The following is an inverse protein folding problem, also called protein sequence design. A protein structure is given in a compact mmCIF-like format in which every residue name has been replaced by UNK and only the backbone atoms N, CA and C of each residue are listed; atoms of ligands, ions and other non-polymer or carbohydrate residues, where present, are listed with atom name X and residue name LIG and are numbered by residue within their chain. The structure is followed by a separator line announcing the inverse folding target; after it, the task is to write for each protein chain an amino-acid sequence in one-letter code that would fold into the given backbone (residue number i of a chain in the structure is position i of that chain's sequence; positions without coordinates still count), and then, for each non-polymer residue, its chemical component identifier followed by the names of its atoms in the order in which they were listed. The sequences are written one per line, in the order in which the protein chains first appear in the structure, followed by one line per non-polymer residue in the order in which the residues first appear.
data_IF_661314098331
#
_entry.id   IF_661314098331
#
_cell.length_a   1.000
_cell.length_b   1.000
_cell.length_c   1.000
_cell.angle_alpha   90.00
_cell.angle_beta   90.00
_cell.angle_gamma   90.00
#
_symmetry.space_group_name_H-M   'P 1'
#
loop_
_entity.id
_entity.type
_entity.pdbx_description
1 polymer ?
#
# COMPACT_ATOMS: atom_id res chain seq x y z
N UNK A 1 6.68 32.03 6.53
CA UNK A 1 5.40 31.01 6.01
C UNK A 1 6.59 30.16 5.74
N UNK A 2 6.14 28.47 5.90
CA UNK A 2 6.77 27.12 5.66
C UNK A 2 6.46 27.01 4.76
N UNK A 3 6.96 26.40 3.91
CA UNK A 3 7.03 26.06 2.24
C UNK A 3 6.91 24.24 2.77
N UNK A 4 5.21 24.35 2.57
CA UNK A 4 4.97 23.02 2.49
C UNK A 4 5.55 21.75 1.78
N UNK A 5 6.16 21.04 1.81
CA UNK A 5 6.63 20.32 1.06
C UNK A 5 5.39 19.98 0.05
N UNK A 6 5.87 20.36 -1.36
CA UNK A 6 5.08 20.64 -2.47
C UNK A 6 4.51 18.67 -2.57
N UNK A 7 3.04 18.73 -2.20
CA UNK A 7 2.43 17.88 -2.34
C UNK A 7 2.25 17.14 -3.83
N UNK A 8 2.82 15.92 -4.00
CA UNK A 8 3.43 15.41 -5.54
C UNK A 8 1.75 14.56 -5.61
N UNK A 9 0.62 15.11 -6.73
CA UNK A 9 -0.21 15.06 -6.78
C UNK A 9 -0.60 13.47 -6.95
N UNK A 10 -0.11 12.80 -8.25
CA UNK A 10 0.32 11.69 -8.75
C UNK A 10 0.50 10.54 -8.20
N UNK A 11 0.54 10.89 -6.50
CA UNK A 11 0.92 9.72 -5.57
C UNK A 11 -0.06 9.81 -5.11
N UNK A 12 -1.07 10.67 -4.76
CA UNK A 12 -2.34 10.81 -4.10
C UNK A 12 -3.13 9.66 -5.82
N UNK A 13 -3.18 9.93 -6.58
CA UNK A 13 -3.72 9.21 -7.39
C UNK A 13 -3.89 7.95 -7.85
N UNK A 14 -2.29 7.79 -7.32
CA UNK A 14 -1.97 6.42 -7.53
C UNK A 14 -2.27 5.80 -6.10
N UNK A 15 -2.54 6.23 -5.39
CA UNK A 15 -2.97 5.70 -3.86
C UNK A 15 -4.41 5.61 -4.13
N UNK A 16 -5.31 6.25 -4.59
CA UNK A 16 -6.74 6.64 -5.12
C UNK A 16 -6.91 5.36 -5.72
N UNK A 17 -6.55 5.10 -6.71
CA UNK A 17 -6.81 4.36 -7.64
C UNK A 17 -6.13 2.73 -6.98
N UNK A 18 -5.22 2.56 -6.55
CA UNK A 18 -5.12 1.45 -5.63
C UNK A 18 -6.38 0.94 -4.74
N UNK A 19 -6.50 1.94 -3.68
CA UNK A 19 -7.93 1.94 -2.83
C UNK A 19 -8.73 0.80 -3.45
N UNK A 20 -9.55 2.37 -4.44
CA UNK A 20 -10.41 1.73 -5.10
C UNK A 20 -10.33 0.24 -5.74
N UNK A 21 -9.25 -0.17 -6.80
CA UNK A 21 -8.83 -1.76 -7.05
C UNK A 21 -8.78 -2.63 -5.88
N UNK A 22 -8.56 -2.48 -4.95
CA UNK A 22 -8.56 -3.37 -3.73
C UNK A 22 -9.89 -3.74 -3.07
N UNK A 23 -10.74 -2.57 -2.77
CA UNK A 23 -12.14 -2.20 -2.46
C UNK A 23 -12.69 -3.17 -4.08
N UNK A 24 -12.33 -2.96 -5.56
CA UNK A 24 -13.57 -4.07 -6.25
C UNK A 24 -12.93 -5.48 -5.91
N UNK A 25 -11.79 -5.87 -5.91
CA UNK A 25 -11.15 -6.86 -5.81
C UNK A 25 -11.93 -7.66 -4.41
N UNK A 26 -11.79 -6.95 -3.46
CA UNK A 26 -12.56 -8.04 -2.64
C UNK A 26 -14.04 -7.98 -2.73
N UNK A 27 -14.74 -6.95 -2.91
CA UNK A 27 -16.30 -7.40 -3.21
C UNK A 27 -16.43 -8.36 -4.41
N UNK A 28 -15.56 -8.15 -5.59
CA UNK A 28 -16.03 -9.45 -6.55
C UNK A 28 -15.60 -10.72 -5.83
N UNK A 29 -14.72 -11.04 -5.35
CA UNK A 29 -14.49 -12.02 -4.28
C UNK A 29 -15.72 -12.47 -3.82
N UNK A 30 -16.51 -11.36 -3.20
CA UNK A 30 -17.58 -12.06 -2.32
C UNK A 30 -18.67 -11.99 -3.00
N UNK A 31 -18.49 -11.23 -4.24
CA UNK A 31 -20.02 -11.96 -5.08
C UNK A 31 -19.60 -13.19 -5.55
N UNK A 32 -18.61 -13.86 -6.04
CA UNK A 32 -17.94 -15.04 -6.31
C UNK A 32 -18.34 -15.90 -5.23
N UNK A 33 -17.73 -15.91 -4.22
CA UNK A 33 -18.15 -16.61 -2.55
C UNK A 33 -19.99 -16.68 -2.78
N UNK A 34 -20.74 -15.72 -2.52
CA UNK A 34 -22.01 -15.69 -2.13
C UNK A 34 -22.97 -16.55 -3.45
N UNK A 35 -22.03 -16.85 -4.59
CA UNK A 35 -22.82 -17.90 -6.02
C UNK A 35 -22.58 -19.04 -5.84
N UNK A 36 -22.72 -19.58 -4.64
CA UNK A 36 -21.33 -21.25 -4.78
C UNK A 36 -22.26 -22.14 -6.50
N UNK A 37 -23.51 -21.88 -6.33
CA UNK A 37 -24.54 -22.60 -7.45
C UNK A 37 -23.54 -22.16 -9.13
N UNK A 38 -22.96 -21.23 -9.21
CA UNK A 38 -21.51 -20.91 -10.52
C UNK A 38 -22.12 -19.12 -10.55
N UNK A 39 -21.18 -18.49 -11.21
CA UNK A 39 -21.37 -17.42 -11.76
C UNK A 39 -21.48 -17.58 -13.32
N UNK A 40 -22.18 -16.61 -13.89
CA UNK A 40 -22.20 -16.35 -15.07
C UNK A 40 -21.07 -16.01 -16.17
N UNK A 41 -20.60 -17.01 -17.28
CA UNK A 41 -19.79 -16.75 -17.64
C UNK A 41 -19.57 -15.25 -18.15
N UNK A 42 -20.71 -14.21 -18.20
CA UNK A 42 -20.59 -13.10 -19.16
C UNK A 42 -20.23 -11.95 -17.92
N UNK A 43 -20.10 -12.58 -16.59
CA UNK A 43 -20.02 -11.75 -15.09
C UNK A 43 -18.57 -12.13 -15.29
N UNK A 44 -17.73 -13.24 -15.20
CA UNK A 44 -16.33 -13.46 -15.72
C UNK A 44 -16.04 -12.58 -16.24
N UNK A 45 -16.14 -12.32 -17.73
CA UNK A 45 -15.94 -11.65 -19.23
C UNK A 45 -15.16 -10.07 -18.68
N UNK A 46 -16.78 -9.98 -17.47
CA UNK A 46 -16.60 -8.27 -17.56
C UNK A 46 -16.10 -8.31 -15.92
N UNK A 47 -15.60 -9.25 -15.57
CA UNK A 47 -14.96 -8.63 -14.32
C UNK A 47 -13.39 -9.32 -13.70
N UNK A 48 -12.96 -10.28 -14.78
CA UNK A 48 -11.84 -10.89 -14.78
C UNK A 48 -10.80 -9.90 -14.21
N UNK A 49 -10.42 -8.95 -14.99
CA UNK A 49 -9.75 -7.93 -15.36
C UNK A 49 -9.64 -7.01 -13.02
N UNK A 50 -10.62 -7.56 -12.37
CA UNK A 50 -10.54 -7.04 -11.27
C UNK A 50 -9.97 -7.80 -10.20
N UNK A 51 -9.57 -9.26 -10.54
CA UNK A 51 -8.93 -10.40 -9.79
C UNK A 51 -7.76 -9.51 -9.57
N UNK A 52 -7.10 -9.18 -10.28
CA UNK A 52 -5.39 -8.47 -9.97
C UNK A 52 -5.54 -7.31 -9.08
N UNK A 53 -6.08 -7.27 -8.24
CA UNK A 53 -6.39 -6.14 -7.04
C UNK A 53 -5.07 -6.16 -6.41
N UNK A 54 -4.94 -7.59 -5.65
CA UNK A 54 -4.08 -7.84 -4.96
C UNK A 54 -2.62 -7.03 -5.22
N UNK A 55 -2.16 -7.30 -6.44
CA UNK A 55 -1.00 -6.58 -6.53
C UNK A 55 -0.80 -4.86 -6.53
N UNK A 56 -1.91 -4.56 -6.32
CA UNK A 56 -1.93 -2.89 -5.77
C UNK A 56 -1.13 -2.65 -4.71
N UNK A 57 -0.91 -3.79 -3.91
CA UNK A 57 -0.91 -2.99 -2.88
C UNK A 57 0.68 -3.12 -2.87
N UNK A 58 1.33 -3.56 -3.62
CA UNK A 58 2.97 -3.50 -4.17
C UNK A 58 3.28 -1.84 -4.31
N UNK A 59 2.79 -0.86 -4.52
CA UNK A 59 2.45 0.35 -5.07
C UNK A 59 2.59 1.07 -3.66
N UNK A 60 1.86 0.68 -2.53
CA UNK A 60 2.16 1.24 -1.40
C UNK A 60 2.94 0.98 -0.57
N UNK A 61 3.87 -0.19 -1.09
CA UNK A 61 5.06 -0.75 -0.09
C UNK A 61 5.83 0.81 -0.69
N UNK A 62 6.29 0.26 -2.31
CA UNK A 62 7.22 1.26 -2.68
C UNK A 62 7.00 3.16 -2.14
N UNK A 63 6.01 3.33 -2.49
CA UNK A 63 5.07 4.72 -1.78
C UNK A 63 5.82 4.75 -0.26
N UNK A 64 5.61 3.95 0.48
CA UNK A 64 5.94 4.14 1.94
C UNK A 64 6.92 4.11 2.49
N UNK A 65 8.14 3.43 1.42
CA UNK A 65 9.57 3.04 1.91
C UNK A 65 10.26 4.67 0.74
N UNK A 66 9.55 5.19 0.26
CA UNK A 66 10.19 6.60 -0.80
C UNK A 66 9.45 7.61 0.48
N UNK A 67 8.04 7.94 0.67
CA UNK A 67 7.95 8.90 1.68
C UNK A 67 8.69 8.88 3.05
N UNK A 68 8.71 7.91 3.27
CA UNK A 68 9.61 7.83 4.54
C UNK A 68 11.16 8.10 4.89
N UNK A 69 11.43 8.00 3.81
CA UNK A 69 13.34 8.35 3.53
C UNK A 69 13.50 9.60 3.06
N UNK A 70 12.07 10.70 2.60
CA UNK A 70 12.06 11.84 2.21
C UNK A 70 12.68 12.50 3.29
N UNK A 71 12.20 12.70 4.56
CA UNK A 71 12.90 13.65 5.55
C UNK A 71 13.96 13.47 5.97
N UNK A 72 14.60 11.85 5.98
CA UNK A 72 15.66 11.39 6.18
C UNK A 72 17.04 11.74 5.41
N UNK A 73 16.34 11.57 4.34
CA UNK A 73 17.35 11.74 3.08
C UNK A 73 17.60 13.33 2.89
N UNK A 74 17.16 13.99 3.63
CA UNK A 74 17.54 15.56 3.07
C UNK A 74 18.78 16.09 3.81
N UNK A 75 19.53 15.00 4.94
CA UNK A 75 20.25 14.79 5.54
C UNK A 75 21.60 13.60 4.94
N UNK A 76 22.40 14.21 4.53
CA UNK A 76 23.26 13.20 3.71
C UNK A 76 24.32 12.32 5.13
N UNK A 77 23.64 12.38 5.96
CA UNK A 77 23.86 11.46 7.42
C UNK A 77 22.85 10.22 7.38
N UNK A 78 22.40 10.38 6.74
CA UNK A 78 21.01 8.94 6.98
C UNK A 78 20.31 9.00 8.52
N UNK A 79 20.28 10.08 9.02
CA UNK A 79 19.44 10.77 10.43
C UNK A 79 18.72 11.07 10.68
N UNK A 80 17.62 9.96 11.40
CA UNK A 80 15.98 10.79 12.07
C UNK A 80 15.93 12.04 13.00
N UNK A 81 15.40 12.83 12.44
CA UNK A 81 15.52 14.18 12.99
C UNK A 81 14.99 14.31 14.75
N UNK A 82 14.49 12.87 15.37
CA UNK A 82 13.86 12.73 16.32
C UNK A 82 14.22 11.57 16.85
N UNK A 83 15.55 10.52 16.17
CA UNK A 83 15.65 9.59 16.82
C UNK A 83 14.96 7.77 16.43
N UNK A 84 15.65 7.22 16.45
CA UNK A 84 14.53 5.67 16.03
C UNK A 84 13.14 5.84 16.79
N UNK A 85 13.62 6.35 18.20
CA UNK A 85 12.30 6.22 19.20
C UNK A 85 11.04 7.22 18.71
N UNK A 86 11.44 8.47 18.42
CA UNK A 86 10.71 9.26 18.25
C UNK A 86 9.98 9.37 16.50
N UNK A 87 11.03 8.97 15.68
CA UNK A 87 10.42 7.94 14.75
C UNK A 87 8.80 6.88 14.65
N UNK A 88 9.69 5.68 15.21
CA UNK A 88 8.45 5.00 15.46
C UNK A 88 7.15 4.96 16.44
N UNK A 89 7.49 5.79 17.28
CA UNK A 89 6.39 6.72 18.10
C UNK A 89 5.25 7.26 16.87
N UNK A 90 5.92 8.37 16.51
CA UNK A 90 4.83 9.30 15.19
C UNK A 90 4.52 8.01 13.87
N UNK A 91 5.15 6.99 13.61
CA UNK A 91 4.49 6.10 12.53
C UNK A 91 3.38 5.00 13.42
N UNK A 92 3.44 5.02 14.60
CA UNK A 92 2.81 4.08 15.47
C UNK A 92 1.60 4.97 15.57
N UNK A 93 1.68 5.87 15.73
CA UNK A 93 0.55 7.30 16.58
C UNK A 93 0.26 7.09 14.77
N UNK A 94 0.42 7.14 13.89
CA UNK A 94 -0.52 7.95 12.82
C UNK A 94 -1.15 6.70 12.10
N UNK A 95 -0.30 5.24 12.04
CA UNK A 95 -0.71 3.88 11.59
C UNK A 95 -1.59 3.31 12.41
N UNK A 96 -0.89 3.04 13.92
CA UNK A 96 -1.89 2.64 14.57
C UNK A 96 -3.10 2.38 15.02
N UNK A 97 -3.30 4.20 15.69
CA UNK A 97 -4.49 4.58 16.17
C UNK A 97 -5.42 4.63 14.99
N UNK A 98 -5.96 5.24 14.01
CA UNK A 98 -7.22 4.33 13.37
C UNK A 98 -6.92 2.97 12.72
N UNK A 99 -5.84 2.57 12.74
CA UNK A 99 -5.88 0.90 12.65
C UNK A 99 -6.61 -0.24 14.18
N UNK A 100 -6.64 0.55 15.52
CA UNK A 100 -7.14 -0.15 16.14
C UNK A 100 -8.40 0.23 16.54
N UNK A 101 -9.27 1.32 16.01
CA UNK A 101 -10.32 2.22 15.62
C UNK A 101 -11.14 0.94 14.27
N UNK A 102 -10.47 0.68 13.44
CA UNK A 102 -10.89 0.28 12.65
C UNK A 102 -10.99 -1.55 12.65
N UNK A 103 -10.04 -2.15 13.71
CA UNK A 103 -9.83 -3.02 14.12
C UNK A 103 -11.51 -3.58 15.12
N UNK A 104 -11.93 -2.29 15.99
CA UNK A 104 -12.97 -2.88 17.41
C UNK A 104 -14.10 -2.70 16.27
N UNK A 105 -14.00 -1.65 14.82
CA UNK A 105 -15.24 -1.97 14.14
C UNK A 105 -15.31 -2.86 13.43
N UNK A 106 -14.19 -3.48 12.68
CA UNK A 106 -14.25 -4.93 12.14
C UNK A 106 -14.52 -6.32 12.72
N UNK A 107 -14.33 -6.22 14.37
CA UNK A 107 -14.92 -7.03 15.12
C UNK A 107 -16.64 -6.94 15.27
N UNK A 108 -16.63 -5.69 15.11
CA UNK A 108 -18.54 -5.63 15.37
C UNK A 108 -18.97 -6.32 14.43
N UNK A 109 -18.37 -5.70 12.78
CA UNK A 109 -19.25 -6.24 12.03
C UNK A 109 -18.74 -7.52 11.91
N UNK A 110 -18.11 -7.49 12.07
CA UNK A 110 -17.43 -9.41 11.86
C UNK A 110 -18.14 -10.45 12.71
N UNK A 111 -18.78 -9.67 13.77
CA UNK A 111 -20.15 -10.64 14.82
C UNK A 111 -20.87 -10.61 14.57
N UNK A 112 -21.79 -9.58 13.73
CA UNK A 112 -23.11 -9.11 12.89
C UNK A 112 -23.08 -10.41 11.97
N UNK A 113 -22.03 -9.78 11.42
CA UNK A 113 -21.81 -10.84 9.76
C UNK A 113 -21.82 -11.96 10.31
N UNK A 114 -21.39 -12.72 11.00
CA UNK A 114 -21.24 -14.28 11.58
C UNK A 114 -22.78 -14.49 12.25
N UNK A 115 -23.31 -13.57 12.91
CA UNK A 115 -24.97 -13.70 13.23
C UNK A 115 -25.54 -13.64 12.09
N UNK A 116 -25.70 -13.19 10.91
CA UNK A 116 -26.39 -12.69 9.95
C UNK A 116 -26.19 -13.80 8.73
N UNK A 117 -25.02 -14.54 8.56
CA UNK A 117 -24.59 -15.20 8.00
C UNK A 117 -24.53 -17.04 8.38
N UNK A 118 -24.96 -16.99 9.98
CA UNK A 118 -24.97 -18.61 10.29
C UNK A 118 -23.86 -19.16 10.17
N UNK A 119 -22.78 -18.30 10.21
CA UNK A 119 -21.39 -19.04 10.55
C UNK A 119 -20.83 -18.83 12.25
N UNK A 120 -20.71 -20.08 12.54
CA UNK A 120 -20.32 -20.00 13.84
C UNK A 120 -18.67 -19.12 14.93
N UNK A 121 -18.75 -18.52 15.80
CA UNK A 121 -17.67 -18.29 16.21
C UNK A 121 -17.35 -19.03 17.07
N UNK A 122 -16.09 -19.65 16.79
CA UNK A 122 -15.69 -20.57 17.53
C UNK A 122 -14.33 -19.93 18.53
N UNK A 123 -14.92 -19.42 20.17
CA UNK A 123 -14.35 -18.47 20.80
C UNK A 123 -12.58 -18.82 20.69
N UNK A 124 -12.24 -19.88 21.08
CA UNK A 124 -10.56 -19.93 20.90
C UNK A 124 -9.81 -19.19 19.79
N UNK A 125 -10.44 -19.67 18.54
CA UNK A 125 -9.93 -19.39 16.99
C UNK A 125 -9.93 -18.06 16.78
N UNK A 126 -11.36 -17.33 17.72
CA UNK A 126 -11.30 -15.78 17.64
C UNK A 126 -10.40 -14.95 18.63
N UNK A 127 -10.27 -15.83 19.69
CA UNK A 127 -9.34 -14.65 20.78
C UNK A 127 -8.08 -15.23 20.43
N UNK A 128 -7.28 -16.01 19.76
CA UNK A 128 -6.46 -15.99 19.08
C UNK A 128 -5.93 -15.28 18.31
N UNK A 129 -7.24 -15.19 17.02
CA UNK A 129 -7.32 -14.09 15.65
C UNK A 129 -7.29 -12.80 16.70
N UNK A 130 -8.03 -12.39 17.75
CA UNK A 130 -7.94 -10.58 17.74
C UNK A 130 -6.77 -10.64 18.60
N UNK A 131 -6.36 -11.91 19.57
CA UNK A 131 -4.72 -11.59 19.79
C UNK A 131 -3.82 -11.08 18.80
N UNK A 132 -3.41 -11.90 18.08
CA UNK A 132 -2.47 -12.08 16.73
C UNK A 132 -2.36 -10.46 16.00
N UNK A 133 -4.16 -9.70 15.87
CA UNK A 133 -4.31 -8.33 15.08
C UNK A 133 -3.92 -7.41 16.40
N UNK A 134 -4.25 -7.52 17.70
CA UNK A 134 -3.92 -6.39 18.32
C UNK A 134 -2.11 -6.70 18.51
N UNK A 135 -1.41 -7.54 18.49
CA UNK A 135 0.07 -7.51 18.62
C UNK A 135 0.73 -7.39 17.11
N UNK A 136 -0.30 -6.96 16.10
CA UNK A 136 0.04 -7.21 14.45
C UNK A 136 0.99 -7.94 14.12
N UNK A 137 1.06 -9.32 14.53
CA UNK A 137 1.72 -10.64 14.40
C UNK A 137 0.75 -11.61 13.32
N UNK A 138 -1.07 -10.93 13.03
CA UNK A 138 -1.88 -11.92 12.55
C UNK A 138 -1.26 -12.61 10.93
N UNK A 139 0.00 -11.80 10.66
CA UNK A 139 0.44 -11.70 9.21
C UNK A 139 1.29 -12.91 9.24
N UNK A 140 1.80 -13.09 10.61
CA UNK A 140 2.71 -14.25 10.44
C UNK A 140 2.13 -16.10 10.79
N UNK A 141 1.12 -16.11 10.31
CA UNK A 141 0.30 -17.45 10.83
C UNK A 141 -1.22 -17.59 9.68
N UNK A 142 -1.22 -18.42 9.10
CA UNK A 142 -2.72 -18.16 8.09
C UNK A 142 -3.73 -18.56 8.39
N UNK A 143 -3.67 -19.30 9.39
CA UNK A 143 -4.73 -19.06 10.23
C UNK A 143 -5.79 -17.95 11.11
N UNK A 144 -4.55 -16.71 11.24
CA UNK A 144 -5.06 -15.54 12.03
C UNK A 144 -4.78 -14.60 11.00
N UNK A 145 -4.53 -14.83 9.84
CA UNK A 145 -3.82 -13.54 8.91
C UNK A 145 -5.31 -13.00 8.51
N UNK A 146 -6.30 -13.46 8.06
CA UNK A 146 -7.47 -13.38 7.11
C UNK A 146 -8.64 -13.61 7.95
N UNK A 147 -8.55 -13.94 9.26
CA UNK A 147 -9.98 -13.96 10.46
C UNK A 147 -10.95 -13.13 10.32
N UNK A 148 -10.52 -11.92 11.33
CA UNK A 148 -10.92 -10.57 11.47
C UNK A 148 -11.53 -9.98 10.08
N UNK A 149 -10.66 -9.71 9.63
CA UNK A 149 -10.50 -8.43 8.55
C UNK A 149 -9.61 -8.84 7.23
N UNK A 150 -9.80 -9.19 6.66
CA UNK A 150 -8.80 -9.94 5.06
C UNK A 150 -7.35 -8.64 5.14
N UNK A 151 -8.00 -7.82 4.52
CA UNK A 151 -7.03 -6.71 4.42
C UNK A 151 -5.67 -6.04 5.48
N UNK A 152 -6.61 -6.58 6.85
CA UNK A 152 -5.31 -5.53 7.80
C UNK A 152 -4.12 -6.32 7.84
N UNK A 153 -3.69 -7.54 6.91
CA UNK A 153 -2.15 -8.21 6.99
C UNK A 153 -1.38 -7.55 6.83
N UNK A 154 -1.54 -6.33 5.88
CA UNK A 154 -0.70 -5.29 5.17
C UNK A 154 -0.57 -4.34 5.86
N UNK A 155 -1.24 -3.73 7.14
CA UNK A 155 -1.24 -2.60 7.93
C UNK A 155 0.01 -3.22 8.93
N UNK A 156 0.04 -5.06 9.15
CA UNK A 156 1.06 -5.21 10.47
C UNK A 156 2.71 -5.42 9.35
N UNK A 157 2.56 -5.98 8.20
CA UNK A 157 3.52 -5.74 7.69
C UNK A 157 4.17 -4.19 7.29
N UNK A 158 3.42 -3.09 6.87
CA UNK A 158 3.51 -2.08 6.98
C UNK A 158 4.54 -1.64 7.90
N UNK A 159 3.77 -1.83 9.28
CA UNK A 159 4.38 -1.41 10.64
C UNK A 159 5.96 -2.34 11.30
N UNK A 160 5.84 -3.78 10.72
CA UNK A 160 7.13 -4.07 10.89
C UNK A 160 8.35 -3.79 9.93
N UNK A 161 8.31 -3.94 8.49
CA UNK A 161 8.35 -2.51 7.87
C UNK A 161 9.29 -1.65 8.14
N UNK A 162 8.46 -0.57 9.30
CA UNK A 162 8.75 0.80 10.31
C UNK A 162 10.02 0.58 10.80
N UNK A 163 9.39 -0.64 11.93
CA UNK A 163 10.43 -1.15 13.01
C UNK A 163 11.96 -1.72 12.33
N UNK A 164 11.99 -2.44 11.39
CA UNK A 164 12.78 -2.88 10.40
C UNK A 164 14.30 -1.71 9.75
N UNK A 165 13.06 -0.70 9.47
CA UNK A 165 13.79 0.58 8.84
C UNK A 165 14.57 1.18 9.66
N UNK A 166 14.19 1.32 10.65
CA UNK A 166 14.23 2.30 11.71
C UNK A 166 15.81 1.46 12.48
N UNK A 167 15.57 0.60 12.69
CA UNK A 167 16.30 -0.53 13.62
C UNK A 167 17.59 -1.22 13.08
N UNK A 168 17.34 -1.57 11.82
CA UNK A 168 18.56 -2.78 11.19
C UNK A 168 18.63 -1.79 10.07
N UNK A 169 17.78 -1.26 9.27
CA UNK A 169 18.45 -0.99 7.40
C UNK A 169 19.12 0.65 8.09
N UNK A 170 18.15 1.29 8.56
CA UNK A 170 19.05 2.82 8.31
C UNK A 170 20.53 2.69 9.67
N UNK A 171 20.30 2.04 10.41
CA UNK A 171 21.68 2.16 10.94
C UNK A 171 22.73 1.58 9.86
N UNK A 172 22.42 0.17 9.35
CA UNK A 172 23.01 -0.60 8.45
C UNK A 172 23.77 0.13 7.47
N UNK A 173 22.63 1.44 6.66
CA UNK A 173 23.01 1.84 5.82
C UNK A 173 23.86 3.23 6.11
N UNK A 174 23.92 3.76 6.72
CA UNK A 174 24.49 4.33 7.81
C UNK A 174 26.68 3.80 7.91
N UNK A 175 26.24 2.80 8.31
CA UNK A 175 27.79 2.08 8.63
C UNK A 175 28.18 1.72 6.97
N UNK A 176 27.25 0.88 6.20
CA UNK A 176 27.75 0.17 5.28
C UNK A 176 27.41 0.91 3.51
N UNK A 177 26.81 2.04 4.02
CA UNK A 177 26.62 2.30 2.63
C UNK A 177 25.20 2.34 1.93
N UNK A 178 24.20 2.53 1.47
CA UNK A 178 22.89 2.91 1.21
C UNK A 178 22.72 1.05 0.02
N UNK A 179 23.53 0.75 -0.60
CA UNK A 179 23.08 -0.06 -1.49
C UNK A 179 23.26 -1.73 -0.83
N UNK A 180 24.36 -1.79 0.04
CA UNK A 180 24.93 -3.16 0.68
C UNK A 180 23.55 -3.60 1.24
N UNK A 181 22.93 -2.77 2.21
CA UNK A 181 22.31 -3.15 3.45
C UNK A 181 20.74 -3.31 2.85
N UNK A 182 20.62 -2.69 1.32
CA UNK A 182 19.05 -2.85 0.78
C UNK A 182 18.98 -4.32 -0.56
N UNK A 183 20.23 -4.71 -0.46
CA UNK A 183 20.59 -5.84 -1.69
C UNK A 183 20.44 -7.02 -0.65
N UNK A 184 20.94 -6.73 0.98
CA UNK A 184 21.29 -8.09 1.62
C UNK A 184 19.96 -8.22 1.84
N UNK A 185 18.54 -6.87 2.86
CA UNK A 185 17.45 -7.44 2.63
C UNK A 185 16.53 -8.12 1.81
N UNK A 186 17.10 -7.62 0.55
CA UNK A 186 16.40 -7.91 -0.73
C UNK A 186 16.39 -9.86 -1.06
N UNK A 187 17.78 -10.16 -0.74
CA UNK A 187 17.86 -11.45 -0.99
C UNK A 187 17.25 -12.06 0.19
N UNK A 188 17.33 -11.70 1.39
CA UNK A 188 17.17 -12.50 2.83
C UNK A 188 15.11 -12.56 2.43
N UNK A 189 14.94 -11.84 1.78
CA UNK A 189 13.64 -11.58 2.19
C UNK A 189 12.63 -12.23 0.96
N UNK A 190 13.67 -12.54 -0.15
CA UNK A 190 13.07 -13.53 -0.93
C UNK A 190 13.95 -15.05 -0.85
N UNK A 191 14.98 -14.93 -0.41
CA UNK A 191 15.15 -16.63 -0.24
C UNK A 191 14.14 -17.47 0.38
N UNK A 192 13.30 -16.86 1.36
CA UNK A 192 12.40 -18.26 2.10
C UNK A 192 11.61 -18.58 0.91
N UNK A 193 11.07 -18.07 -0.11
CA UNK A 193 10.25 -18.55 -1.36
C UNK A 193 10.88 -19.87 -2.02
N UNK A 194 12.30 -19.57 -2.24
CA UNK A 194 13.11 -20.50 -2.68
C UNK A 194 13.48 -22.25 -1.99
N UNK A 195 13.90 -21.22 -0.68
CA UNK A 195 14.44 -22.35 0.38
C UNK A 195 13.36 -23.12 1.17
N UNK A 196 12.12 -22.87 1.04
CA UNK A 196 10.92 -23.55 1.43
C UNK A 196 9.97 -23.76 -0.02
N UNK A 197 10.33 -23.66 -0.55
CA UNK A 197 9.54 -23.79 -2.09
C UNK A 197 8.48 -23.13 -1.83
N UNK A 198 8.01 -22.39 -1.35
CA UNK A 198 6.50 -20.70 -1.69
C UNK A 198 6.16 -21.31 -0.45
N UNK A 199 6.65 -22.68 0.66
CA UNK A 199 5.55 -22.82 1.60
C UNK A 199 5.52 -21.79 2.85
N UNK A 200 6.21 -21.03 2.78
CA UNK A 200 6.22 -19.09 3.55
C UNK A 200 5.60 -17.92 2.88
N UNK A 201 5.11 -18.69 1.42
CA UNK A 201 4.72 -17.21 0.73
C UNK A 201 3.58 -16.05 1.11
N UNK A 202 2.96 -16.89 2.22
CA UNK A 202 1.26 -16.33 2.84
C UNK A 202 2.35 -15.18 3.73
N UNK A 203 3.30 -15.25 4.50
CA UNK A 203 3.29 -13.60 4.98
C UNK A 203 4.51 -12.39 4.31
N UNK A 204 4.16 -12.89 2.67
CA UNK A 204 4.79 -11.97 1.17
C UNK A 204 5.87 -11.25 1.61
N UNK A 205 6.84 -12.16 2.05
CA UNK A 205 8.13 -11.32 2.46
C UNK A 205 9.01 -10.12 1.22
N UNK A 206 8.86 -10.49 0.03
CA UNK A 206 8.93 -10.01 -1.24
C UNK A 206 8.45 -8.20 -0.76
N UNK A 207 7.06 -8.24 0.22
CA UNK A 207 7.04 -7.01 0.32
C UNK A 207 8.02 -6.17 1.18
N UNK A 208 8.87 -6.89 1.65
CA UNK A 208 10.36 -5.76 2.20
C UNK A 208 10.82 -5.35 0.91
N UNK A 209 11.25 -6.09 -0.18
CA UNK A 209 12.18 -5.71 -1.11
C UNK A 209 10.89 -4.47 -2.04
N UNK A 210 9.93 -4.70 -1.98
CA UNK A 210 8.94 -3.01 -2.07
C UNK A 210 9.63 -2.39 -1.54
N UNK A 211 9.57 -2.40 -0.41
CA UNK A 211 9.76 -0.93 0.43
C UNK A 211 11.25 -0.79 0.18
N UNK A 212 11.99 -1.46 0.36
CA UNK A 212 13.74 -1.42 -0.14
C UNK A 212 13.72 -0.83 -1.63
N UNK A 213 12.85 -0.89 -2.55
CA UNK A 213 12.71 -0.04 -3.69
C UNK A 213 12.39 1.44 -3.58
N UNK A 214 11.28 1.53 -3.04
CA UNK A 214 10.92 2.80 -2.25
C UNK A 214 12.27 3.82 -1.48
N UNK A 215 12.74 2.65 -1.02
CA UNK A 215 14.12 3.60 -0.26
C UNK A 215 15.44 3.93 -1.27
N UNK A 216 15.45 2.96 -2.11
CA UNK A 216 16.62 3.44 -3.17
C UNK A 216 16.08 4.61 -4.05
N UNK A 217 15.02 4.15 -4.28
CA UNK A 217 14.49 5.57 -4.68
C UNK A 217 14.32 6.86 -4.71
N UNK A 218 14.05 6.92 -3.63
CA UNK A 218 14.54 8.31 -2.39
C UNK A 218 16.05 8.55 -2.54
N UNK A 219 16.74 7.60 -1.97
CA UNK A 219 17.96 7.91 -2.53
C UNK A 219 18.53 8.57 -3.50
N UNK A 220 18.40 7.33 -4.98
CA UNK A 220 18.40 7.96 -6.34
C UNK A 220 18.07 9.70 -6.45
N UNK A 221 16.84 9.87 -5.98
CA UNK A 221 16.02 10.83 -5.99
C UNK A 221 16.54 12.29 -5.54
N UNK A 222 17.65 11.88 -4.98
CA UNK A 222 18.16 13.09 -3.73
C UNK A 222 19.53 13.61 -3.88
N UNK A 223 19.33 14.97 -4.30
CA UNK A 223 20.56 15.80 -4.75
C UNK A 223 21.78 16.03 -3.38
N UNK A 224 21.25 15.64 -2.03
CA UNK A 224 22.36 15.38 -0.94
C UNK A 224 23.18 14.20 -1.45
N UNK A 225 22.40 13.22 -2.37
CA UNK A 225 23.68 12.37 -2.93
C UNK A 225 24.25 12.47 -3.93
N UNK A 226 25.07 13.14 -4.55
CA UNK A 226 25.58 13.57 -5.66
C UNK A 226 26.28 12.56 -6.62
N UNK A 227 26.59 11.33 -6.27
CA UNK A 227 27.58 10.25 -6.58
C UNK A 227 26.31 9.33 -7.19
N UNK A 228 25.33 9.13 -6.20
CA UNK A 228 24.37 8.08 -6.43
C UNK A 228 22.77 8.96 -7.87
N UNK A 229 22.80 10.48 -7.88
CA UNK A 229 22.55 11.08 -8.89
C UNK A 229 23.00 10.66 -10.26
N UNK A 230 24.55 10.75 -9.96
CA UNK A 230 25.26 10.39 -11.08
C UNK A 230 25.13 8.73 -11.48
N UNK A 231 25.00 7.68 -10.69
CA UNK A 231 24.35 6.51 -11.53
C UNK A 231 22.84 6.53 -11.79
N UNK A 232 22.17 7.46 -11.15
CA UNK A 232 20.56 7.56 -11.62
C UNK A 232 20.60 8.13 -12.97
N UNK A 233 21.60 8.87 -13.45
CA UNK A 233 21.48 9.58 -14.72
C UNK A 233 21.96 9.10 -15.89
N UNK A 234 22.48 7.54 -15.67
CA UNK A 234 22.80 6.55 -16.77
C UNK A 234 22.32 5.64 -17.02
N UNK A 235 20.60 5.52 -16.15
CA UNK A 235 19.88 4.54 -16.22
C UNK A 235 18.71 4.90 -16.82
N UNK A 236 17.73 4.24 -17.99
CA UNK A 236 16.92 4.58 -19.09
C UNK A 236 15.78 4.46 -17.92
N UNK A 237 15.32 5.09 -17.12
CA UNK A 237 14.12 4.81 -16.26
C UNK A 237 12.82 4.61 -17.18
N UNK A 238 12.86 6.08 -18.13
CA UNK A 238 11.35 5.87 -19.08
C UNK A 238 11.45 4.16 -20.08
N UNK A 239 12.49 3.48 -20.17
CA UNK A 239 12.81 2.08 -21.06
C UNK A 239 12.28 1.10 -19.79
N UNK A 240 12.88 1.43 -18.17
CA UNK A 240 12.47 0.36 -17.79
C UNK A 240 11.34 0.55 -17.16
N UNK A 241 10.66 1.88 -16.81
CA UNK A 241 8.96 1.83 -16.72
C UNK A 241 8.25 1.54 -17.51
N UNK A 242 8.58 1.23 -18.67
CA UNK A 242 7.93 1.09 -19.99
C UNK A 242 7.64 -0.70 -19.98
N UNK A 243 8.86 -1.11 -20.04
CA UNK A 243 9.17 -2.82 -20.11
C UNK A 243 8.67 -3.26 -18.95
N UNK A 244 8.98 -3.09 -17.56
CA UNK A 244 8.16 -3.36 -16.49
C UNK A 244 6.83 -3.29 -16.29
N UNK A 245 5.97 -2.01 -16.81
CA UNK A 245 4.73 -2.13 -17.01
C UNK A 245 3.99 -2.96 -17.63
N UNK A 246 4.55 -3.44 -19.25
CA UNK A 246 4.12 -4.29 -19.93
C UNK A 246 4.77 -5.73 -19.52
N UNK A 247 5.75 -6.03 -18.96
CA UNK A 247 5.80 -7.55 -18.20
C UNK A 247 5.20 -7.87 -17.09
N UNK A 248 4.15 -6.70 -16.59
CA UNK A 248 3.87 -6.78 -15.15
C UNK A 248 1.99 -8.51 -15.89
N UNK A 249 1.49 -7.14 -16.74
CA UNK A 249 0.28 -8.42 -16.97
C UNK A 249 1.06 -9.62 -17.82
N UNK A 250 2.26 -9.56 -18.50
CA UNK A 250 2.40 -11.43 -19.08
C UNK A 250 2.87 -11.93 -18.21
N UNK A 251 3.64 -11.11 -17.15
CA UNK A 251 3.64 -12.16 -15.76
C UNK A 251 2.49 -12.71 -14.89
N UNK A 252 1.59 -12.09 -15.06
CA UNK A 252 0.71 -12.89 -14.54
C UNK A 252 -0.40 -13.55 -15.23
N UNK A 253 -0.13 -13.50 -16.42
CA UNK A 253 -0.94 -14.41 -17.68
C UNK A 253 -0.54 -15.27 -17.62
N UNK A 254 1.44 -15.26 -17.65
CA UNK A 254 2.63 -16.89 -17.50
C UNK A 254 1.84 -17.72 -16.31
N UNK A 255 1.53 -16.95 -15.12
CA UNK A 255 1.74 -17.06 -13.59
C UNK A 255 0.16 -18.07 -13.49
N UNK A 256 -0.97 -18.30 -14.44
CA UNK A 256 -2.08 -18.34 -14.28
C UNK A 256 -2.94 -17.81 -12.92
N UNK A 257 -3.75 -17.56 -12.69
CA UNK A 257 -4.93 -16.52 -12.33
C UNK A 257 -4.88 -16.85 -10.82
N UNK A 258 -4.93 -19.14 -10.83
CA UNK A 258 -5.69 -19.58 -9.79
C UNK A 258 -4.29 -20.26 -8.30
N UNK A 259 -3.08 -19.10 -8.96
CA UNK A 259 -2.13 -19.47 -7.87
C UNK A 259 -2.37 -18.75 -6.60
N UNK A 260 -2.85 -19.64 -5.84
CA UNK A 260 -3.01 -18.82 -4.19
C UNK A 260 -1.55 -18.84 -3.91
N UNK A 261 -1.53 -17.34 -3.37
CA UNK A 261 -0.59 -16.93 -2.30
C UNK A 261 0.65 -16.92 -3.11
N UNK A 262 0.97 -17.92 -3.51
CA UNK A 262 2.60 -17.89 -4.05
C UNK A 262 3.21 -17.21 -5.64
N UNK A 263 2.36 -17.10 -6.27
CA UNK A 263 2.83 -16.66 -7.85
C UNK A 263 2.89 -15.42 -7.95
N UNK A 264 2.64 -14.60 -7.15
CA UNK A 264 2.48 -12.73 -6.90
C UNK A 264 3.98 -12.48 -6.79
N UNK A 265 5.24 -13.14 -6.22
CA UNK A 265 6.26 -12.53 -6.30
C UNK A 265 6.15 -11.77 -6.72
N UNK A 266 7.05 -12.49 -8.06
CA UNK A 266 8.07 -11.59 -9.59
C UNK A 266 6.85 -11.00 -10.03
N UNK A 267 5.38 -10.47 -10.29
CA UNK A 267 4.60 -9.58 -10.57
C UNK A 267 4.55 -8.37 -9.94
N UNK A 268 4.68 -8.44 -8.13
CA UNK A 268 4.72 -7.48 -7.59
C UNK A 268 6.02 -6.57 -7.47
N UNK A 269 7.21 -7.60 -8.02
CA UNK A 269 8.03 -6.81 -7.94
C UNK A 269 8.66 -6.18 -9.07
N UNK A 270 7.77 -6.35 -10.34
CA UNK A 270 7.76 -6.05 -11.73
C UNK A 270 7.08 -4.80 -11.31
N UNK A 271 6.02 -4.53 -11.08
CA UNK A 271 5.01 -3.49 -10.68
C UNK A 271 5.82 -2.79 -9.42
N UNK A 272 6.69 -2.88 -8.65
CA UNK A 272 7.37 -2.10 -7.49
C UNK A 272 8.42 -1.35 -8.50
N UNK A 273 8.72 -2.20 -9.41
CA UNK A 273 10.02 -1.35 -10.63
C UNK A 273 9.41 -0.94 -11.13
N UNK A 274 7.99 -0.74 -11.96
CA UNK A 274 7.76 -0.12 -12.58
C UNK A 274 7.13 1.60 -11.99
N UNK A 275 6.55 1.50 -10.95
CA UNK A 275 6.41 2.55 -9.94
C UNK A 275 7.37 3.25 -9.45
N UNK A 276 8.76 2.79 -9.33
CA UNK A 276 10.03 3.22 -9.00
C UNK A 276 10.52 4.00 -10.07
N UNK A 277 10.74 3.11 -11.42
CA UNK A 277 11.43 4.14 -12.67
C UNK A 277 10.16 4.63 -12.90
N UNK A 278 8.97 4.58 -12.77
CA UNK A 278 8.29 6.04 -12.76
C UNK A 278 8.64 7.40 -12.50
N UNK A 279 8.46 7.12 -10.85
CA UNK A 279 8.70 7.54 -10.36
C UNK A 279 10.13 8.95 -10.40
N UNK A 280 11.37 8.40 -10.83
CA UNK A 280 12.61 9.08 -11.28
C UNK A 280 12.37 9.30 -12.80
N UNK A 281 11.92 8.86 -13.38
CA UNK A 281 11.30 9.36 -14.67
C UNK A 281 10.87 10.66 -14.77
N UNK A 282 9.52 10.75 -14.04
CA UNK A 282 8.87 11.96 -14.07
C UNK A 282 9.69 12.69 -13.35
N UNK A 283 10.46 12.41 -11.98
CA UNK A 283 11.22 13.56 -11.72
C UNK A 283 12.14 14.23 -12.85
N UNK A 284 12.88 13.31 -13.79
CA UNK A 284 13.34 14.17 -14.61
C UNK A 284 12.82 14.94 -15.88
N UNK A 285 11.64 14.47 -16.21
CA UNK A 285 10.77 15.85 -16.46
C UNK A 285 10.82 14.95 -17.97
N UNK A 286 10.99 13.66 -17.71
CA UNK A 286 10.25 12.78 -18.69
C UNK A 286 10.51 12.86 -20.18
N UNK A 287 12.16 12.53 -20.00
CA UNK A 287 12.97 12.92 -21.74
C UNK A 287 12.65 11.76 -22.28
N UNK A 288 12.86 11.71 -23.55
CA UNK A 288 13.27 10.75 -24.99
C UNK A 288 11.70 10.23 -25.48
N UNK A 289 11.45 8.71 -25.88
CA UNK A 289 10.59 8.35 -26.63
C UNK A 289 9.02 8.07 -25.84
N UNK A 290 9.46 8.08 -24.43
CA UNK A 290 7.80 7.65 -23.75
C UNK A 290 7.51 8.61 -22.96
N UNK A 291 8.16 10.10 -23.12
CA UNK A 291 7.61 11.19 -23.05
C UNK A 291 5.69 11.27 -22.79
N UNK A 292 5.17 11.02 -23.82
CA UNK A 292 3.81 11.53 -24.40
C UNK A 292 3.08 10.38 -23.36
N UNK A 293 3.57 8.84 -23.16
CA UNK A 293 2.33 7.97 -22.32
C UNK A 293 2.97 8.37 -20.72
N UNK A 294 4.14 8.55 -20.69
CA UNK A 294 4.53 9.09 -18.84
C UNK A 294 3.56 10.69 -19.02
N UNK A 295 3.59 11.78 -19.51
CA UNK A 295 2.74 12.98 -19.58
C UNK A 295 1.48 12.54 -19.31
N UNK A 296 0.49 11.60 -20.10
CA UNK A 296 -0.75 11.06 -20.39
C UNK A 296 -0.91 10.10 -19.15
N UNK A 297 0.11 9.65 -18.36
CA UNK A 297 -0.58 8.92 -16.99
C UNK A 297 -0.20 9.59 -15.88
N UNK A 298 1.09 10.73 -15.79
CA UNK A 298 0.82 11.82 -14.92
C UNK A 298 -0.77 12.44 -14.71
N UNK A 299 -1.13 12.98 -16.33
CA UNK A 299 -2.58 13.73 -15.93
C UNK A 299 -3.48 12.72 -15.69
N UNK A 300 -3.90 11.40 -16.01
CA UNK A 300 -4.63 10.82 -15.45
C UNK A 300 -4.64 10.56 -14.06
N UNK A 301 -3.30 10.25 -13.44
CA UNK A 301 -3.43 10.12 -12.07
C UNK A 301 -3.29 11.63 -11.17
N UNK A 302 -3.40 12.99 -11.90
CA UNK A 302 -3.76 13.91 -11.34
C UNK A 302 -5.20 14.35 -11.59
N UNK A 303 -6.02 13.35 -11.71
CA UNK A 303 -7.04 13.88 -11.94
C UNK A 303 -8.29 14.00 -10.48
N UNK A 304 -8.35 14.48 -10.07
CA UNK A 304 -8.65 15.73 -8.66
C UNK A 304 -9.63 14.76 -8.39
N UNK A 305 -10.77 14.16 -8.82
CA UNK A 305 -11.61 12.91 -7.68
C UNK A 305 -10.36 11.69 -7.21
N UNK A 306 -10.15 11.48 -8.10
CA UNK A 306 -8.62 10.26 -8.07
C UNK A 306 -7.96 10.52 -6.87
N UNK A 307 -7.31 11.79 -6.60
CA UNK A 307 -6.48 12.59 -5.55
C UNK A 307 -7.03 12.61 -4.71
N UNK A 308 -8.30 13.02 -4.64
CA UNK A 308 -8.98 13.47 -3.41
C UNK A 308 -9.55 11.84 -2.77
N UNK A 309 -10.19 11.03 -3.63
CA UNK A 309 -9.79 9.46 -3.18
C UNK A 309 -8.23 8.83 -2.65
N UNK A 310 -7.37 9.39 -3.15
CA UNK A 310 -6.11 8.95 -2.28
C UNK A 310 -5.64 9.81 -1.03
N UNK A 311 -6.22 10.92 -0.47
CA UNK A 311 -5.85 11.68 0.16
C UNK A 311 -6.11 11.22 1.69
N UNK A 312 -7.45 9.96 1.53
CA UNK A 312 -7.89 9.26 2.51
C UNK A 312 -8.08 7.40 2.54
N UNK A 313 -6.94 7.24 1.58
CA UNK A 313 -7.03 6.04 1.16
C UNK A 313 -6.71 4.78 2.09
N UNK A 314 -5.90 5.40 3.04
CA UNK A 314 -6.01 4.52 4.30
C UNK A 314 -6.99 3.83 4.52
N UNK A 315 -8.00 5.43 5.02
CA UNK A 315 -9.27 5.00 5.98
C UNK A 315 -10.14 4.29 5.28
N UNK A 316 -10.53 3.86 3.48
CA UNK A 316 -10.89 3.36 2.60
C UNK A 316 -10.29 1.92 2.79
N UNK A 317 -9.01 1.78 2.97
CA UNK A 317 -8.25 0.71 2.88
C UNK A 317 -8.40 -0.49 4.51
N UNK A 318 -8.54 0.50 5.76
CA UNK A 318 -9.00 -0.26 6.94
C UNK A 318 -10.29 -0.23 6.87
N UNK A 319 -11.40 -0.08 6.36
CA UNK A 319 -13.15 -0.18 6.79
C UNK A 319 -13.99 -0.43 5.41
N UNK A 320 -13.28 -0.15 4.37
CA UNK A 320 -14.26 -1.16 2.93
C UNK A 320 -14.45 -3.06 3.52
N UNK A 321 -13.32 -4.21 3.89
CA UNK A 321 -13.64 -5.17 3.83
C UNK A 321 -15.01 -5.24 4.66
N UNK A 322 -15.06 -4.84 5.93
CA UNK A 322 -15.94 -5.52 7.17
C UNK A 322 -17.36 -5.01 6.52
N UNK A 323 -17.34 -3.94 5.87
CA UNK A 323 -18.81 -2.99 5.48
C UNK A 323 -19.23 -3.77 4.74
N UNK A 324 -18.65 -4.30 3.14
CA UNK A 324 -18.58 -4.87 2.09
C UNK A 324 -19.33 -5.99 2.57
N UNK A 325 -18.18 -6.76 3.36
CA UNK A 325 -18.85 -8.19 3.41
C UNK A 325 -19.85 -8.26 4.17
N UNK A 326 -20.71 -7.44 5.05
CA UNK A 326 -21.70 -7.29 5.56
C UNK A 326 -22.83 -6.94 4.72
N UNK A 327 -22.83 -5.67 3.45
CA UNK A 327 -23.87 -5.67 2.91
C UNK A 327 -24.28 -6.75 1.95
N UNK A 328 -22.98 -7.45 1.35
CA UNK A 328 -23.17 -8.64 0.57
C UNK A 328 -23.69 -9.61 1.01
N UNK A 329 -23.42 -10.12 2.34
CA UNK A 329 -24.33 -10.86 3.23
C UNK A 329 -25.85 -10.57 3.47
N UNK A 330 -26.22 -9.49 3.47
CA UNK A 330 -27.23 -8.87 3.85
C UNK A 330 -28.32 -8.81 2.81
N UNK A 331 -27.69 -8.79 1.42
CA UNK A 331 -28.57 -8.48 -0.09
C UNK A 331 -28.54 -10.27 -0.24
N UNK A 332 -27.70 -10.97 0.68
CA UNK A 332 -28.01 -12.71 0.22
C UNK A 332 -28.96 -13.26 1.19
N UNK A 333 -29.57 -12.57 1.98
CA UNK A 333 -30.89 -12.78 2.37
C UNK A 333 -32.44 -12.68 1.35
N UNK A 334 -32.05 -11.90 0.64
CA UNK A 334 -33.34 -11.59 -0.30
C UNK A 334 -33.19 -11.80 -2.14
N UNK A 335 -31.68 -12.03 -2.25
CA UNK A 335 -31.25 -12.19 -3.34
C UNK A 335 -30.33 -13.63 -3.81
N UNK A 336 -30.42 -14.24 -4.59
CA UNK A 336 -29.30 -14.59 -5.16
C UNK A 336 -28.77 -15.08 -6.21
N UNK A 337 -29.38 -13.63 -7.46
CA UNK A 337 -28.96 -13.40 -8.53
C UNK A 337 -27.81 -12.10 -8.24
N UNK A 338 -26.68 -12.67 -9.50
CA UNK A 338 -25.54 -12.64 -8.92
C UNK A 338 -25.60 -11.17 -9.66
N UNK A 339 -26.51 -10.38 -10.82
CA UNK A 339 -26.52 -9.25 -11.03
C UNK A 339 -27.03 -8.50 -10.29
N UNK A 340 -28.51 -9.16 -10.00
CA UNK A 340 -29.05 -7.86 -8.93
C UNK A 340 -27.60 -7.52 -7.37
N UNK A 341 -26.91 -8.57 -6.97
CA UNK A 341 -26.07 -8.58 -5.98
C UNK A 341 -25.30 -7.68 -7.07
N UNK A 342 -24.51 -7.57 -8.18
CA UNK A 342 -23.31 -7.14 -8.58
C UNK A 342 -23.88 -5.57 -9.04
N UNK A 343 -24.99 -5.28 -9.50
CA UNK A 343 -25.42 -4.16 -9.76
C UNK A 343 -25.72 -3.59 -8.54
N UNK A 344 -25.93 -3.48 -7.44
CA UNK A 344 -25.99 -3.08 -5.66
C UNK A 344 -25.02 -2.70 -5.35
N UNK A 345 -23.57 -3.96 -5.77
CA UNK A 345 -22.14 -3.63 -5.06
C UNK A 345 -21.91 -2.54 -5.68
N UNK A 346 -21.46 -2.31 -7.07
CA UNK A 346 -20.36 -1.83 -7.72
C UNK A 346 -21.24 -0.22 -7.58
N UNK A 347 -23.04 0.05 -7.68
CA UNK A 347 -23.40 1.07 -7.93
C UNK A 347 -23.86 1.48 -6.69
N UNK A 348 -24.33 0.70 -5.71
CA UNK A 348 -24.64 1.83 -4.01
C UNK A 348 -23.15 1.47 -3.03
N UNK A 349 -23.20 -0.13 -2.37
CA UNK A 349 -22.11 -0.41 -1.93
C UNK A 349 -20.83 0.28 -2.12
N UNK A 350 -20.20 -0.01 -2.73
CA UNK A 350 -18.77 0.97 -3.24
C UNK A 350 -19.01 2.07 -2.76
N UNK A 351 -19.79 3.46 -3.50
CA UNK A 351 -20.28 4.16 -2.91
C UNK A 351 -20.23 4.91 -1.54
N UNK A 352 -21.13 3.78 -0.73
CA UNK A 352 -21.52 3.84 0.53
C UNK A 352 -20.56 3.85 0.66
N UNK A 353 -19.83 2.62 0.73
CA UNK A 353 -18.43 2.60 1.21
C UNK A 353 -17.37 3.29 1.69
N UNK A 354 -17.12 4.18 0.15
CA UNK A 354 -15.90 5.07 0.05
C UNK A 354 -16.73 6.55 1.19
N UNK A 355 -17.87 6.74 1.02
CA UNK A 355 -18.14 7.61 2.02
C UNK A 355 -18.47 7.57 3.44
N UNK A 356 -18.40 6.50 3.37
CA UNK A 356 -18.42 5.67 5.30
C UNK A 356 -16.90 6.18 5.66
N UNK A 357 -16.19 5.42 4.61
CA UNK A 357 -14.39 5.78 4.73
C UNK A 357 -13.78 7.16 5.01
N UNK A 358 -15.08 8.34 4.19
CA UNK A 358 -14.46 9.72 3.98
C UNK A 358 -14.79 9.87 5.60
N UNK A 359 -15.99 9.44 6.63
CA UNK A 359 -16.26 9.90 7.46
C UNK A 359 -15.73 9.24 8.42
N UNK A 360 -14.95 8.12 8.38
CA UNK A 360 -13.99 7.65 9.05
C UNK A 360 -12.76 8.33 9.24
N UNK A 361 -12.69 9.04 8.09
CA UNK A 361 -11.39 9.59 7.53
C UNK A 361 -11.38 11.28 8.53
N UNK A 362 -12.39 11.60 8.73
CA UNK A 362 -12.32 13.45 9.13
C UNK A 362 -12.70 13.02 10.80
N UNK A 363 -13.47 11.59 11.49
CA UNK A 363 -13.18 11.55 12.73
C UNK A 363 -12.92 10.66 13.87
N UNK A 364 -12.13 10.34 12.69
CA UNK A 364 -10.70 9.17 13.28
C UNK A 364 -8.82 9.57 12.74
N UNK A 365 -9.12 9.36 11.34
CA UNK A 365 -7.92 8.98 10.88
C UNK A 365 -6.98 10.48 11.24
N UNK A 366 -7.76 11.68 10.65
CA UNK A 366 -7.31 13.49 10.67
C UNK A 366 -6.95 13.64 11.99
N UNK A 367 -7.60 12.77 12.75
CA UNK A 367 -7.38 13.37 14.72
C UNK A 367 -5.88 13.02 14.66
N UNK A 368 -5.97 11.39 14.46
CA UNK A 368 -4.27 10.97 14.51
C UNK A 368 -3.40 11.53 13.96
N UNK A 369 -3.39 11.94 12.36
CA UNK A 369 -2.80 12.95 11.69
C UNK A 369 -2.52 14.18 11.87
N UNK A 370 -3.36 15.01 12.64
CA UNK A 370 -2.78 15.95 13.54
C UNK A 370 -2.42 16.15 14.62
N UNK A 371 -1.97 15.06 15.78
CA UNK A 371 -1.44 15.19 16.64
C UNK A 371 -2.67 15.21 18.05
N UNK A 372 -3.81 15.59 17.39
CA UNK A 372 -4.85 16.19 18.47
C UNK A 372 -4.79 15.46 19.58
N UNK A 373 -4.94 13.92 19.30
CA UNK A 373 -4.94 12.39 20.33
C UNK A 373 -3.82 12.47 21.25
N UNK A 374 -2.37 12.64 20.78
CA UNK A 374 -1.42 13.00 21.55
C UNK A 374 -0.62 13.67 21.85
N UNK A 375 -0.81 14.53 22.55
CA UNK A 375 0.43 15.92 22.76
C UNK A 375 1.54 16.03 21.99
N UNK A 376 1.70 16.06 20.92
CA UNK A 376 2.99 16.16 20.61
C UNK A 376 4.54 17.43 20.72
N UNK A 377 5.36 16.44 21.51
CA UNK A 377 6.35 17.42 21.59
C UNK A 377 6.96 18.13 20.53
N UNK A 378 6.75 19.25 20.80
CA UNK A 378 7.01 20.71 20.12
C UNK A 378 8.05 20.29 19.02
N UNK A 379 7.86 19.69 17.81
CA UNK A 379 8.35 19.56 16.14
C UNK A 379 8.94 20.68 16.32
N UNK A 380 10.40 20.65 16.12
CA UNK A 380 10.91 21.91 15.63
C UNK A 380 10.81 21.96 13.83
N UNK A 381 10.31 23.61 13.53
CA UNK A 381 10.08 23.60 12.39
C UNK A 381 10.94 23.11 11.73
N UNK A 382 10.87 22.44 10.38
CA UNK A 382 11.66 22.53 9.31
C UNK A 382 12.53 23.96 8.80
N UNK A 383 13.65 23.61 9.21
CA UNK A 383 14.77 24.76 8.57
C UNK A 383 13.98 24.79 6.94
N UNK A 384 13.78 25.94 6.39
CA UNK A 384 13.67 26.66 5.28
C UNK A 384 14.78 26.00 4.06
N UNK A 385 14.73 25.52 3.45
CA UNK A 385 15.46 25.08 2.16
C UNK A 385 15.40 26.59 0.93
N UNK A 386 16.77 27.50 1.69
CA UNK A 386 17.12 28.53 0.98
C UNK A 386 17.42 27.89 -0.39
N UNK A 387 16.24 28.36 -1.32
CA UNK A 387 16.42 28.54 -2.94
C UNK A 387 17.62 29.70 -3.21
N UNK A 388 18.62 28.65 -3.56
CA UNK A 388 19.85 29.45 -4.20
C UNK A 388 19.37 29.86 -5.57
N UNK A 389 19.39 31.37 -5.25
CA UNK A 389 18.91 32.38 -6.59
C UNK A 389 20.09 31.97 -7.60
N UNK A 390 19.70 31.63 -8.40
CA UNK A 390 20.41 32.19 -10.25
C UNK A 390 19.99 33.86 -9.84
N UNK A 391 21.09 34.34 -9.62
CA UNK A 391 21.12 35.72 -10.08
C UNK A 391 21.30 36.08 -11.80
N UNK A 392 21.05 36.71 -12.45
CA UNK A 392 21.09 36.76 -13.78
C UNK A 392 22.32 37.91 -13.87
N UNK A 393 23.44 37.02 -14.33
CA UNK A 393 25.08 38.32 -14.50
C UNK A 393 24.31 38.86 -15.61
N UNK A 394 24.35 40.07 -15.63
CA UNK A 394 24.37 41.14 -16.46
C UNK A 394 25.54 41.57 -17.38
#
# INVERSE_FOLDING_TARGET
MATQARKIPYMFGIRGISAIYVTLFHLNNMIVQANPAGIPALYHRLTDWIRYGDFRVAAFFVMSGYLLTVPIARSAQWKLPAGERGFLRRRAERLLGPYYVALALSVLLFLIWSAVAQVPVHLKAFSIGLAAHVLLIHNLDPRTMLYISDPLWNVALEFQCYVLFALVLLPAMRRFGVWRPLVAVSVLSLAPHFLFHGWLDWVRPWFVILYALGVATCALANPAFPELQRQEDRIPWGTIWFAATLATPVAVWASGIDAPYGAGWLQNLLLGLAVSAFFLYVRRGTPGPFAKPAKVAVRALEFRPLCALGAFSYSVYLVHFPILRLLVALTGLYTHSTWILAGLSFFVFVPLTVWIAYGFHVLVERRFQQGRIWPATRVIAPVPLEASALAPET
#
